data_IF_014969933711
#
_entry.id   IF_014969933711
#
_cell.length_a   1.000
_cell.length_b   1.000
_cell.length_c   1.000
_cell.angle_alpha   90.00
_cell.angle_beta   90.00
_cell.angle_gamma   90.00
#
_symmetry.space_group_name_H-M   'P 1'
#
loop_
_entity.id
_entity.type
_entity.pdbx_description
1 polymer ?
#
# COMPACT_ATOMS: atom_id res chain seq x y z
N UNK A 1 16.13 7.48 -18.84
CA UNK A 1 15.17 8.36 -18.22
C UNK A 1 14.19 9.45 -18.87
N UNK A 2 13.34 9.05 -18.21
CA UNK A 2 12.09 9.77 -19.34
C UNK A 2 11.40 11.51 -19.13
N UNK A 3 11.08 12.24 -20.03
CA UNK A 3 10.97 13.78 -19.81
C UNK A 3 9.78 13.99 -20.49
N UNK A 4 9.50 14.77 -19.41
CA UNK A 4 7.91 14.90 -19.45
C UNK A 4 7.35 16.47 -19.81
N UNK A 5 6.53 17.25 -20.26
CA UNK A 5 6.35 18.63 -20.49
C UNK A 5 6.13 19.05 -19.40
N UNK A 6 6.85 20.57 -18.89
CA UNK A 6 6.72 20.80 -17.76
C UNK A 6 8.70 20.52 -17.31
N UNK A 7 9.63 19.98 -17.89
CA UNK A 7 11.03 19.44 -17.32
C UNK A 7 10.75 18.26 -16.43
N UNK A 8 9.86 17.82 -15.77
CA UNK A 8 10.10 16.63 -15.09
C UNK A 8 10.33 15.87 -15.49
N UNK A 9 11.57 15.24 -14.76
CA UNK A 9 12.59 13.77 -14.85
C UNK A 9 12.01 12.81 -13.74
N UNK A 10 12.07 11.47 -14.56
CA UNK A 10 11.66 10.53 -13.40
C UNK A 10 12.87 9.41 -14.43
N UNK A 11 13.86 8.91 -13.57
CA UNK A 11 14.88 8.00 -13.75
C UNK A 11 14.38 6.82 -13.16
N UNK A 12 13.88 5.45 -14.06
CA UNK A 12 13.41 4.58 -14.43
C UNK A 12 14.66 3.49 -14.19
N UNK A 13 15.08 2.30 -13.11
CA UNK A 13 15.68 1.96 -13.50
C UNK A 13 15.38 -0.04 -14.43
N UNK A 14 16.50 -0.59 -15.02
CA UNK A 14 16.18 -1.81 -15.43
C UNK A 14 16.37 -3.11 -14.83
N UNK A 15 15.71 -3.89 -13.94
CA UNK A 15 15.76 -5.10 -13.53
C UNK A 15 15.11 -6.36 -14.56
N UNK A 16 16.04 -7.45 -14.95
CA UNK A 16 15.51 -8.23 -15.47
C UNK A 16 15.39 -7.97 -16.86
N UNK A 17 15.68 -6.86 -17.30
CA UNK A 17 14.90 -6.70 -18.96
C UNK A 17 13.41 -5.97 -18.40
N UNK A 18 12.83 -5.42 -17.34
CA UNK A 18 11.84 -4.61 -17.00
C UNK A 18 11.93 -3.17 -16.70
N UNK A 19 11.49 -2.38 -16.43
CA UNK A 19 11.67 -0.60 -16.05
C UNK A 19 11.10 -0.99 -14.63
N UNK A 20 11.76 -0.37 -13.23
CA UNK A 20 11.59 -0.31 -12.21
C UNK A 20 11.44 1.31 -11.87
N UNK A 21 10.61 1.78 -10.87
CA UNK A 21 11.02 3.05 -9.65
C UNK A 21 11.04 2.78 -8.26
N UNK A 22 11.90 2.42 -7.91
CA UNK A 22 11.44 2.43 -6.34
C UNK A 22 11.31 3.85 -5.74
N UNK A 23 11.04 5.07 -5.99
CA UNK A 23 10.68 6.40 -5.79
C UNK A 23 11.70 7.06 -5.50
N UNK A 24 11.49 8.06 -5.60
CA UNK A 24 12.87 9.20 -5.41
C UNK A 24 12.34 9.81 -4.30
N UNK A 25 14.14 9.90 -3.54
CA UNK A 25 14.00 9.92 -2.17
C UNK A 25 14.28 11.62 -2.14
N UNK A 26 13.12 12.04 -2.29
CA UNK A 26 12.87 13.51 -1.51
C UNK A 26 11.85 13.12 0.08
N UNK A 27 12.04 13.82 1.19
CA UNK A 27 11.74 13.88 2.63
C UNK A 27 10.09 14.20 1.73
N UNK A 28 9.24 12.56 1.95
CA UNK A 28 7.78 12.35 1.68
C UNK A 28 7.23 13.69 0.38
N UNK A 29 7.81 13.38 -0.46
CA UNK A 29 7.13 14.59 -1.49
C UNK A 29 6.24 15.35 -1.44
N UNK A 30 6.37 16.84 -1.91
CA UNK A 30 5.48 17.89 -1.79
C UNK A 30 3.90 17.20 -1.72
N UNK A 31 3.38 17.03 -0.39
CA UNK A 31 1.42 16.57 -0.70
C UNK A 31 1.56 15.09 -0.14
N UNK A 32 2.05 14.91 1.15
CA UNK A 32 2.26 13.90 2.01
C UNK A 32 1.13 13.95 2.71
N UNK A 33 0.51 12.65 2.78
CA UNK A 33 -1.03 12.80 3.86
C UNK A 33 -0.64 13.47 5.22
N UNK A 34 -1.50 14.22 5.75
CA UNK A 34 -1.29 14.85 7.18
C UNK A 34 -2.24 13.93 8.27
N UNK A 35 -1.60 13.86 9.53
CA UNK A 35 -2.99 12.72 10.33
C UNK A 35 -4.10 12.94 10.29
N UNK A 36 -4.75 14.23 9.76
CA UNK A 36 -5.97 14.42 9.72
C UNK A 36 -6.67 13.97 8.61
N UNK A 37 -6.04 13.72 7.33
CA UNK A 37 -6.53 13.09 6.33
C UNK A 37 -6.51 11.23 6.51
N UNK A 38 -5.84 10.80 7.45
CA UNK A 38 -5.77 9.52 8.08
C UNK A 38 -7.39 9.14 9.12
N UNK A 39 -7.63 10.23 9.74
CA UNK A 39 -8.95 10.41 10.52
C UNK A 39 -9.90 10.62 9.96
N UNK A 40 -9.67 11.30 8.66
CA UNK A 40 -11.32 11.34 7.85
C UNK A 40 -11.73 9.89 6.96
N UNK A 41 -10.38 9.12 7.04
CA UNK A 41 -10.83 8.09 6.50
C UNK A 41 -11.47 6.70 7.59
N UNK A 42 -11.68 7.34 9.06
CA UNK A 42 -12.51 6.30 9.80
C UNK A 42 -11.74 5.63 10.36
N UNK A 43 -10.53 6.01 10.73
CA UNK A 43 -9.34 5.23 11.67
C UNK A 43 -9.10 6.31 12.96
N UNK A 44 -9.27 5.20 13.96
CA UNK A 44 -9.16 5.90 15.51
C UNK A 44 -7.53 6.19 15.74
N UNK A 45 -7.55 6.81 16.40
CA UNK A 45 -5.89 7.81 17.03
C UNK A 45 -4.54 6.65 16.78
N UNK A 46 -4.77 5.69 17.54
CA UNK A 46 -4.45 4.60 17.66
C UNK A 46 -3.91 3.58 16.19
N UNK A 47 -4.47 3.49 15.64
CA UNK A 47 -4.64 3.19 14.37
C UNK A 47 -4.20 4.21 13.37
N UNK A 48 -4.25 5.09 13.52
CA UNK A 48 -3.03 6.23 12.69
C UNK A 48 -1.68 6.33 12.91
N UNK A 49 -1.57 6.26 14.12
CA UNK A 49 -0.19 6.00 15.03
C UNK A 49 0.54 5.25 14.35
N UNK A 50 -0.11 3.34 14.54
CA UNK A 50 0.35 2.43 14.03
C UNK A 50 0.68 2.12 12.53
N UNK A 51 -0.40 3.08 11.64
CA UNK A 51 -0.16 3.15 10.16
C UNK A 51 0.79 4.06 9.63
N UNK A 52 1.29 5.39 10.22
CA UNK A 52 2.00 6.31 10.28
C UNK A 52 3.40 5.36 10.32
N UNK A 53 3.38 5.21 11.77
CA UNK A 53 4.86 4.80 11.67
C UNK A 53 5.33 3.23 10.72
N UNK A 54 4.12 2.13 10.30
CA UNK A 54 4.61 1.27 9.68
C UNK A 54 4.79 2.03 8.12
N UNK A 55 4.25 2.47 7.53
CA UNK A 55 4.79 3.80 6.27
C UNK A 55 5.84 4.62 6.09
N UNK A 56 6.12 5.26 7.20
CA UNK A 56 7.58 6.00 7.67
C UNK A 56 8.74 4.85 7.57
N UNK A 57 8.63 3.93 8.29
CA UNK A 57 9.60 2.85 8.21
C UNK A 57 9.93 1.60 7.14
N UNK A 58 8.74 1.31 6.82
CA UNK A 58 8.63 -0.22 6.07
C UNK A 58 8.02 -0.10 4.90
N UNK A 59 7.03 1.24 4.87
CA UNK A 59 6.59 2.12 3.62
C UNK A 59 7.33 1.77 2.36
N UNK A 60 6.65 2.31 0.89
CA UNK A 60 7.48 2.77 -0.08
C UNK A 60 7.21 4.24 -0.14
N UNK A 61 7.68 5.15 -0.78
CA UNK A 61 7.42 6.66 -1.51
C UNK A 61 5.86 6.31 -2.00
N UNK A 62 5.18 7.24 -2.00
CA UNK A 62 3.88 7.17 -3.08
C UNK A 62 3.99 7.56 -4.33
N UNK A 63 4.75 7.26 -4.81
CA UNK A 63 5.34 7.52 -6.06
C UNK A 63 6.25 5.86 -6.83
N UNK A 64 6.19 4.81 -5.60
CA UNK A 64 7.00 3.85 -5.71
C UNK A 64 6.40 3.18 -7.22
N UNK A 65 6.78 2.58 -8.11
CA UNK A 65 6.31 1.51 -9.22
C UNK A 65 7.06 0.60 -9.15
N UNK A 66 6.65 -0.69 -8.57
CA UNK A 66 7.44 -2.22 -8.99
C UNK A 66 6.72 -2.90 -10.20
N UNK A 67 7.49 -3.74 -10.71
CA UNK A 67 6.88 -4.89 -11.60
C UNK A 67 8.17 -5.87 -11.70
N UNK A 68 7.63 -7.31 -10.61
CA UNK A 68 8.58 -8.18 -10.17
C UNK A 68 9.17 -9.20 -12.04
N UNK A 69 9.99 -9.12 -11.95
CA UNK A 69 10.85 -9.67 -13.45
C UNK A 69 10.55 -11.15 -13.15
N UNK A 70 10.40 -11.67 -12.03
CA UNK A 70 10.73 -13.29 -12.16
C UNK A 70 9.55 -14.49 -12.12
N UNK A 71 8.46 -13.78 -11.53
CA UNK A 71 7.43 -14.91 -11.11
C UNK A 71 5.38 -13.75 -11.90
N UNK A 72 5.55 -13.96 -13.02
CA UNK A 72 4.79 -13.16 -13.54
C UNK A 72 4.01 -12.20 -12.50
N UNK A 73 4.85 -11.21 -12.07
CA UNK A 73 4.39 -10.37 -11.22
C UNK A 73 3.72 -8.95 -11.53
N UNK A 74 2.44 -8.97 -10.77
CA UNK A 74 1.58 -8.06 -11.10
C UNK A 74 2.34 -6.21 -10.75
N UNK A 75 1.57 -5.49 -11.45
CA UNK A 75 1.88 -4.04 -11.33
C UNK A 75 1.32 -3.41 -9.71
N UNK A 76 2.66 -3.01 -9.04
CA UNK A 76 2.51 -2.51 -7.90
C UNK A 76 2.81 -1.15 -7.38
N UNK A 77 1.90 -0.29 -7.09
CA UNK A 77 1.88 1.10 -6.75
C UNK A 77 1.68 1.69 -5.67
N UNK A 78 2.55 2.91 -5.08
CA UNK A 78 2.19 3.63 -4.13
C UNK A 78 3.13 2.92 -2.80
N UNK A 79 2.97 3.49 -1.63
CA UNK A 79 3.33 3.25 -0.15
C UNK A 79 2.99 2.13 0.23
N UNK A 80 2.41 1.55 -0.43
CA UNK A 80 1.46 0.10 0.17
C UNK A 80 1.63 -1.06 -1.43
N UNK A 81 2.33 -1.74 -1.73
CA UNK A 81 2.58 -2.16 -3.10
C UNK A 81 1.15 -2.78 -3.22
N UNK A 82 0.23 -1.33 -3.68
CA UNK A 82 -1.42 -1.84 -4.12
C UNK A 82 -0.81 -2.50 -5.48
N UNK A 83 -2.02 -3.84 -5.52
CA UNK A 83 -1.65 -4.60 -7.18
C UNK A 83 -2.97 -5.10 -7.53
N UNK A 84 -3.19 -5.59 -8.87
CA UNK A 84 -4.64 -6.14 -9.26
C UNK A 84 -5.71 -4.85 -9.08
N UNK A 85 -6.68 -5.52 -8.38
CA UNK A 85 -8.06 -4.97 -8.02
C UNK A 85 -7.94 -3.73 -7.28
N UNK A 86 -6.68 -4.02 -6.44
CA UNK A 86 -6.66 -2.78 -4.92
C UNK A 86 -6.59 -0.99 -6.29
N UNK A 87 -5.13 -2.01 -7.15
CA UNK A 87 -4.83 -0.60 -7.46
C UNK A 87 -5.63 -0.08 -8.43
N UNK A 88 -6.48 -0.83 -9.23
CA UNK A 88 -7.51 -0.34 -9.74
C UNK A 88 -8.46 0.42 -8.81
N UNK A 89 -8.95 0.20 -8.20
CA UNK A 89 -9.85 0.68 -6.96
C UNK A 89 -9.07 2.46 -6.75
N UNK A 90 -7.92 2.26 -6.63
CA UNK A 90 -7.08 3.25 -5.99
C UNK A 90 -7.30 4.61 -7.50
N UNK A 91 -6.86 4.01 -8.85
CA UNK A 91 -7.20 4.42 -9.53
C UNK A 91 -8.00 5.19 -9.66
N UNK A 92 -9.52 4.25 -9.94
CA UNK A 92 -10.79 4.99 -9.67
C UNK A 92 -11.35 5.92 -8.39
N UNK A 93 -10.36 5.75 -7.49
CA UNK A 93 -11.30 6.57 -6.41
C UNK A 93 -10.29 8.18 -6.83
N UNK A 94 -8.87 8.03 -7.45
CA UNK A 94 -8.17 9.25 -7.97
C UNK A 94 -9.19 10.15 -9.08
N UNK A 95 -9.61 9.19 -9.53
CA UNK A 95 -10.02 9.97 -10.88
C UNK A 95 -11.33 10.58 -10.55
N UNK A 96 -11.95 10.16 -9.44
CA UNK A 96 -13.20 10.31 -8.89
C UNK A 96 -13.00 11.76 -7.99
N UNK A 97 -11.98 11.99 -7.43
CA UNK A 97 -11.74 13.13 -6.37
C UNK A 97 -11.06 14.00 -7.14
N UNK A 98 -10.21 13.96 -8.49
CA UNK A 98 -9.50 15.17 -8.92
C UNK A 98 -9.24 14.51 -10.65
N UNK A 99 -11.07 14.49 -11.35
CA UNK A 99 -10.48 13.95 -12.59
C UNK A 99 -9.69 14.66 -14.41
N UNK A 100 -9.55 16.18 -13.45
CA UNK A 100 -8.74 16.89 -14.41
C UNK A 100 -7.13 16.68 -14.27
N UNK A 101 -6.66 16.04 -12.82
CA UNK A 101 -5.39 16.00 -12.61
C UNK A 101 -5.10 14.48 -12.97
N UNK A 102 -6.23 13.60 -12.58
CA UNK A 102 -5.93 12.36 -13.78
C UNK A 102 -6.17 12.09 -14.95
N UNK A 103 -6.75 13.25 -15.39
CA UNK A 103 -7.13 13.36 -17.52
C UNK A 103 -5.37 13.82 -17.64
N UNK A 104 -5.16 14.88 -16.88
CA UNK A 104 -3.86 15.09 -17.41
C UNK A 104 -2.78 14.05 -17.62
N UNK A 105 -2.65 13.63 -16.29
CA UNK A 105 -1.36 12.60 -15.74
C UNK A 105 -1.57 11.14 -16.78
N UNK A 106 -2.47 10.52 -16.70
CA UNK A 106 -3.35 9.41 -17.20
C UNK A 106 -4.10 9.48 -18.64
N UNK A 107 -5.20 10.21 -18.66
CA UNK A 107 -5.94 10.05 -19.26
C UNK A 107 -5.87 10.23 -20.94
N UNK A 108 -5.06 11.33 -20.54
CA UNK A 108 -4.11 11.57 -22.08
C UNK A 108 -3.44 10.65 -22.47
N UNK A 109 -2.98 9.83 -21.58
CA UNK A 109 -2.23 8.64 -22.56
C UNK A 109 -3.03 7.55 -22.41
N UNK A 110 -4.36 7.20 -22.73
CA UNK A 110 -5.52 6.08 -23.39
C UNK A 110 -6.19 5.72 -22.20
N UNK A 111 -5.46 6.08 -20.65
CA UNK A 111 -6.14 5.10 -19.53
C UNK A 111 -7.56 6.12 -18.80
N UNK A 112 -8.60 4.81 -18.58
CA UNK A 112 -9.97 5.40 -18.25
C UNK A 112 -10.03 4.40 -16.68
N UNK A 113 -10.42 5.30 -16.06
CA UNK A 113 -10.77 4.48 -14.48
C UNK A 113 -12.26 4.97 -14.31
N UNK A 114 -13.03 3.28 -13.96
CA UNK A 114 -14.16 3.82 -13.80
C UNK A 114 -14.61 3.40 -12.43
N UNK A 115 -14.94 4.36 -11.50
CA UNK A 115 -15.53 3.80 -9.69
C UNK A 115 -16.51 2.67 -9.68
N UNK A 116 -16.52 2.08 -8.46
CA UNK A 116 -16.97 1.12 -8.23
C UNK A 116 -18.52 1.68 -8.28
N UNK A 117 -19.46 0.67 -8.67
CA UNK A 117 -21.18 1.79 -8.87
C UNK A 117 -21.45 0.27 -8.72
N UNK A 118 -22.17 -0.45 -7.30
CA UNK A 118 -22.63 -1.62 -7.04
C UNK A 118 -23.59 -2.37 -7.76
N UNK A 119 -23.62 -3.37 -8.82
CA UNK A 119 -22.80 -4.74 -8.37
C UNK A 119 -21.39 -4.49 -9.11
N UNK A 120 -21.11 -3.37 -9.56
CA UNK A 120 -19.72 -3.68 -10.80
C UNK A 120 -18.65 -3.38 -9.88
N UNK A 121 -17.84 -3.53 -9.78
CA UNK A 121 -16.51 -3.61 -9.61
C UNK A 121 -15.39 -2.36 -10.37
N UNK A 122 -14.88 -1.68 -9.39
CA UNK A 122 -13.92 -0.55 -10.21
C UNK A 122 -13.04 -1.33 -11.54
N UNK A 123 -13.64 -0.30 -12.58
CA UNK A 123 -12.71 -1.03 -14.02
C UNK A 123 -11.39 0.21 -14.59
N UNK A 124 -10.59 -0.52 -15.06
CA UNK A 124 -9.72 0.34 -15.86
C UNK A 124 -9.56 -0.32 -17.02
N UNK A 125 -9.65 0.30 -17.78
CA UNK A 125 -9.96 0.78 -19.51
C UNK A 125 -8.70 1.26 -20.05
N UNK A 126 -8.53 0.37 -21.10
CA UNK A 126 -7.78 1.60 -22.21
C UNK A 126 -8.54 0.63 -23.96
N UNK A 127 -9.27 1.91 -24.49
CA UNK A 127 -10.01 1.99 -25.46
C UNK A 127 -9.22 1.44 -26.49
N UNK A 128 -7.91 1.68 -26.66
CA UNK A 128 -7.22 0.99 -28.32
C UNK A 128 -7.19 2.05 -29.06
N UNK A 129 -6.55 2.07 -30.23
CA UNK A 129 -6.55 2.97 -31.75
C UNK A 129 -8.08 2.14 -32.40
N UNK A 130 -8.12 2.80 -33.30
CA UNK A 130 -9.79 2.37 -34.24
C UNK A 130 -10.41 1.07 -34.49
N UNK A 131 -9.26 -0.01 -34.51
CA UNK A 131 -9.04 -1.29 -34.71
C UNK A 131 -8.56 -2.17 -33.81
N UNK A 132 -8.53 -1.84 -32.35
CA UNK A 132 -7.90 -2.64 -31.68
C UNK A 132 -8.96 -3.32 -30.85
N UNK A 133 -9.23 -4.07 -30.23
CA UNK A 133 -10.04 -4.58 -29.24
C UNK A 133 -9.50 -3.86 -27.81
N UNK A 134 -10.66 -2.90 -27.29
CA UNK A 134 -10.22 -2.69 -25.71
C UNK A 134 -9.78 -3.44 -25.12
N UNK A 135 -8.52 -3.37 -24.03
CA UNK A 135 -8.09 -4.08 -23.41
C UNK A 135 -9.02 -3.32 -21.90
N UNK A 136 -8.90 -4.06 -21.11
CA UNK A 136 -9.56 -3.83 -19.41
C UNK A 136 -9.22 -4.78 -18.25
N UNK A 137 -8.85 -4.23 -16.89
CA UNK A 137 -8.27 -5.12 -15.67
C UNK A 137 -7.05 -4.72 -15.47
N UNK A 138 -6.58 -6.34 -15.73
CA UNK A 138 -5.12 -6.85 -15.31
C UNK A 138 -4.21 -6.87 -16.39
N UNK A 139 -5.13 -6.53 -17.45
CA UNK A 139 -4.59 -6.52 -18.93
C UNK A 139 -3.71 -4.81 -19.17
N UNK A 140 -4.56 -4.46 -18.55
CA UNK A 140 -4.13 -2.79 -18.40
C UNK A 140 -2.87 -2.94 -17.87
N UNK A 141 -2.93 -3.27 -16.51
CA UNK A 141 -1.92 -3.44 -15.86
C UNK A 141 -0.58 -3.91 -16.23
N UNK A 142 -0.75 -4.81 -16.59
CA UNK A 142 0.17 -5.45 -17.85
C UNK A 142 0.95 -4.69 -18.98
N UNK A 143 -0.08 -4.23 -19.55
CA UNK A 143 0.35 -3.15 -20.48
C UNK A 143 1.25 -1.91 -19.87
N UNK A 144 0.77 -1.40 -18.88
CA UNK A 144 1.58 -0.16 -17.95
C UNK A 144 2.82 -0.78 -17.50
N UNK A 145 2.58 -1.91 -17.21
CA UNK A 145 4.39 -2.16 -16.64
C UNK A 145 5.36 -2.34 -17.58
N UNK A 146 4.87 -2.82 -18.89
CA UNK A 146 5.35 -2.43 -19.91
C UNK A 146 6.19 -1.68 -20.60
N UNK A 147 5.18 -0.66 -20.66
CA UNK A 147 5.28 0.31 -21.59
C UNK A 147 6.21 1.67 -20.31
N UNK A 148 7.61 1.89 -20.88
CA UNK A 148 8.45 2.72 -19.55
C UNK A 148 7.46 4.21 -19.98
N UNK A 149 6.32 4.66 -20.36
CA UNK A 149 5.92 6.20 -20.67
C UNK A 149 4.70 5.96 -20.00
N UNK A 150 3.75 4.76 -19.93
CA UNK A 150 3.21 4.63 -18.79
C UNK A 150 3.49 4.34 -17.31
N UNK A 151 4.84 3.49 -17.18
CA UNK A 151 5.16 3.27 -16.35
C UNK A 151 5.56 4.97 -15.57
N UNK A 152 6.21 5.89 -15.92
CA UNK A 152 6.64 6.63 -15.62
C UNK A 152 5.66 7.72 -15.03
N UNK A 153 4.62 7.87 -15.89
CA UNK A 153 3.02 8.33 -15.76
C UNK A 153 2.53 8.48 -14.46
N UNK A 154 2.78 7.06 -14.34
CA UNK A 154 1.87 6.00 -12.93
C UNK A 154 3.08 6.91 -11.94
N UNK A 155 4.43 6.40 -12.19
CA UNK A 155 4.55 6.74 -10.78
C UNK A 155 4.62 9.10 -10.69
N UNK A 156 4.48 9.57 -11.54
CA UNK A 156 4.44 10.86 -11.43
C UNK A 156 2.93 10.85 -10.57
N UNK A 157 2.07 10.68 -11.37
CA UNK A 157 0.82 10.32 -10.86
C UNK A 157 0.65 10.09 -9.02
N UNK A 158 1.93 9.15 -8.43
CA UNK A 158 1.93 8.89 -7.42
C UNK A 158 2.27 10.46 -6.22
N UNK A 159 3.22 11.76 -7.15
CA UNK A 159 3.19 12.37 -6.59
C UNK A 159 2.25 13.73 -6.39
N UNK A 160 0.88 13.58 -7.14
CA UNK A 160 -0.67 14.22 -7.30
C UNK A 160 -1.18 13.92 -5.55
N UNK A 161 -1.71 15.05 -5.16
CA UNK A 161 -2.53 15.04 -3.74
C UNK A 161 -3.47 13.82 -3.83
N UNK A 162 -4.38 14.73 -4.73
CA UNK A 162 -5.60 13.24 -5.11
C UNK A 162 -4.93 12.00 -4.83
N UNK A 163 -4.14 11.63 -5.36
CA UNK A 163 -3.22 9.78 -5.99
C UNK A 163 -3.36 9.44 -4.63
N UNK A 164 -2.45 10.42 -3.92
CA UNK A 164 -1.59 9.86 -2.85
C UNK A 164 -3.04 9.25 -1.54
N UNK A 165 -3.76 10.15 -1.70
CA UNK A 165 -5.32 10.35 -1.00
C UNK A 165 -5.78 8.92 -1.28
N UNK A 166 -6.14 8.55 -2.10
CA UNK A 166 -6.92 7.69 -3.07
C UNK A 166 -5.74 6.26 -2.90
N UNK A 167 -4.92 6.25 -3.04
CA UNK A 167 -4.03 5.28 -2.15
C UNK A 167 -4.66 4.97 -0.86
N UNK A 168 -4.31 6.14 0.08
CA UNK A 168 -4.71 5.57 1.33
C UNK A 168 -6.24 5.10 1.59
N UNK A 169 -7.08 5.45 0.90
CA UNK A 169 -8.32 4.90 1.03
C UNK A 169 -8.54 3.83 0.39
N UNK A 170 -8.20 3.52 -0.87
CA UNK A 170 -7.97 1.79 -0.79
C UNK A 170 -7.17 1.20 -0.04
N UNK A 171 -6.13 1.48 0.10
CA UNK A 171 -5.15 0.85 1.54
C UNK A 171 -6.47 0.49 2.77
N UNK A 172 -6.80 1.70 3.23
CA UNK A 172 -7.92 1.45 4.34
C UNK A 172 -9.13 0.31 4.10
N UNK A 173 -9.64 0.70 3.11
CA UNK A 173 -10.76 0.33 2.83
C UNK A 173 -10.81 -1.20 2.34
N UNK A 174 -10.20 -1.64 1.74
CA UNK A 174 -10.00 -3.17 0.92
C UNK A 174 -8.47 -3.71 1.72
N UNK A 175 -7.93 -3.52 2.50
CA UNK A 175 -7.10 -4.30 2.92
C UNK A 175 -6.64 -3.80 4.39
N UNK A 176 -6.97 -2.82 5.14
CA UNK A 176 -6.90 -2.76 7.02
C UNK A 176 -7.99 -2.99 7.22
N UNK A 177 -9.05 -2.49 6.53
CA UNK A 177 -10.57 -2.93 7.56
C UNK A 177 -11.32 -4.01 7.60
N UNK A 178 -11.14 -4.88 6.45
CA UNK A 178 -11.28 -6.22 6.35
C UNK A 178 -10.06 -7.07 7.83
N UNK A 179 -8.64 -6.97 7.37
CA UNK A 179 -7.78 -6.89 8.17
C UNK A 179 -8.29 -7.02 9.62
N UNK A 180 -9.08 -5.70 10.43
CA UNK A 180 -9.26 -5.64 11.53
C UNK A 180 -10.44 -6.23 11.86
N UNK A 181 -11.33 -6.35 11.11
CA UNK A 181 -12.79 -7.27 11.52
C UNK A 181 -12.26 -8.27 11.35
N UNK A 182 -11.33 -8.75 10.76
CA UNK A 182 -11.26 -10.55 10.69
C UNK A 182 -10.80 -10.61 12.25
N UNK A 183 -10.69 -10.08 13.17
CA UNK A 183 -10.09 -10.50 14.46
C UNK A 183 -10.72 -9.48 15.93
N UNK A 184 -11.34 -8.49 15.64
CA UNK A 184 -12.40 -7.87 16.59
C UNK A 184 -13.38 -8.42 17.14
N UNK A 185 -13.79 -9.74 17.22
CA UNK A 185 -15.17 -10.47 17.09
C UNK A 185 -15.56 -10.38 18.58
N UNK A 186 -14.89 -10.20 19.41
CA UNK A 186 -16.07 -10.48 21.48
C UNK A 186 -15.77 -8.78 21.81
N UNK A 187 -14.45 -7.93 21.50
CA UNK A 187 -14.08 -6.56 22.21
C UNK A 187 -13.52 -6.01 21.73
N UNK A 188 -13.29 -4.61 21.50
CA UNK A 188 -12.53 -3.73 20.86
C UNK A 188 -11.39 -3.91 22.18
N UNK A 189 -12.17 -4.02 23.46
CA UNK A 189 -10.49 -3.30 24.53
C UNK A 189 -9.88 -4.88 24.98
N UNK A 190 -10.68 -6.16 24.59
CA UNK A 190 -10.05 -7.26 24.81
C UNK A 190 -9.12 -7.73 24.05
N UNK A 191 -9.21 -7.10 22.82
CA UNK A 191 -8.83 -7.41 21.75
C UNK A 191 -6.88 -7.42 21.71
N UNK A 192 -6.29 -8.74 21.41
CA UNK A 192 -4.63 -8.94 21.14
C UNK A 192 -4.55 -7.70 20.46
N UNK A 193 -4.86 -6.67 19.64
CA UNK A 193 -4.56 -5.86 18.98
C UNK A 193 -5.24 -4.57 18.95
N UNK A 194 -5.28 -4.10 20.77
CA UNK A 194 -6.12 -2.72 20.74
C UNK A 194 -4.67 -1.84 20.95
N UNK A 195 -3.41 -1.86 21.36
CA UNK A 195 -2.05 -1.02 20.84
C UNK A 195 -2.06 -0.27 19.94
N UNK A 196 -0.91 0.26 19.96
CA UNK A 196 -0.51 1.06 18.55
C UNK A 196 0.42 0.40 18.05
N UNK A 197 1.35 -0.11 19.11
CA UNK A 197 2.55 -1.61 19.10
C UNK A 197 1.92 -2.96 17.86
N UNK A 198 0.80 -3.05 18.62
CA UNK A 198 0.39 -4.18 18.31
C UNK A 198 -0.39 -4.30 16.94
N UNK A 199 -1.13 -3.04 16.28
CA UNK A 199 -1.67 -2.47 15.29
C UNK A 199 -0.27 -2.82 14.44
N UNK A 200 0.80 -1.73 14.58
CA UNK A 200 1.68 -1.45 13.61
C UNK A 200 2.37 -3.13 13.48
N UNK A 201 2.88 -4.41 13.95
CA UNK A 201 3.05 -5.70 13.85
C UNK A 201 1.86 -6.36 13.36
N UNK A 202 0.72 -6.32 13.36
CA UNK A 202 -0.17 -6.38 12.64
C UNK A 202 -0.21 -5.91 10.51
N UNK A 203 0.13 -4.68 10.81
CA UNK A 203 0.01 -3.91 9.55
C UNK A 203 1.59 -4.20 8.76
N UNK A 204 2.84 -4.64 9.46
CA UNK A 204 3.78 -4.93 9.26
C UNK A 204 3.91 -5.86 8.65
N UNK A 205 3.24 -7.25 9.26
CA UNK A 205 2.94 -8.78 8.89
C UNK A 205 2.16 -8.74 7.60
N UNK A 206 1.33 -7.89 7.44
CA UNK A 206 0.87 -7.62 5.98
C UNK A 206 1.29 -7.02 5.06
N UNK A 207 1.97 -5.89 5.10
CA UNK A 207 2.67 -5.69 4.34
C UNK A 207 3.76 -6.22 3.55
N UNK A 208 4.86 -7.10 4.74
CA UNK A 208 5.50 -7.69 4.53
C UNK A 208 5.37 -9.38 3.78
N UNK A 209 4.25 -9.57 4.44
CA UNK A 209 4.21 -11.18 4.31
C UNK A 209 2.97 -11.48 3.89
N UNK A 210 1.80 -10.68 3.73
CA UNK A 210 0.62 -10.47 3.44
C UNK A 210 -0.18 -11.05 4.27
N UNK A 211 -1.96 -11.69 3.89
CA UNK A 211 -2.56 -12.36 4.97
C UNK A 211 -2.24 -13.74 5.54
N UNK A 212 -1.22 -14.27 4.48
CA UNK A 212 -0.09 -15.73 5.12
C UNK A 212 0.59 -15.22 6.88
N UNK A 213 0.75 -14.07 6.77
CA UNK A 213 1.51 -13.36 7.91
C UNK A 213 0.83 -12.96 9.33
N UNK A 214 0.07 -12.53 8.65
CA UNK A 214 -1.34 -11.85 9.93
C UNK A 214 -1.95 -13.06 10.31
N UNK A 215 -2.07 -13.94 9.38
CA UNK A 215 -3.15 -15.35 10.22
C UNK A 215 -1.76 -16.28 11.14
N UNK A 216 -1.14 -15.98 10.42
CA UNK A 216 0.54 -16.40 11.43
C UNK A 216 0.53 -16.09 13.05
N UNK A 217 0.66 -14.72 12.55
CA UNK A 217 1.01 -13.10 14.11
C UNK A 217 -0.56 -13.73 15.23
N UNK A 218 -1.63 -13.44 14.23
CA UNK A 218 -2.51 -13.98 15.33
C UNK A 218 -2.90 -15.29 15.81
N UNK A 219 -2.50 -16.35 15.20
CA UNK A 219 -2.46 -17.58 15.37
C UNK A 219 -1.23 -17.45 17.07
N UNK A 220 -0.21 -16.86 16.81
CA UNK A 220 0.92 -16.76 17.87
C UNK A 220 0.07 -15.96 18.84
N UNK A 221 -0.37 -14.77 18.75
CA UNK A 221 -1.54 -14.29 19.81
C UNK A 221 -2.17 -14.84 20.69
N UNK A 222 -3.21 -15.58 20.05
CA UNK A 222 -3.83 -16.64 20.62
C UNK A 222 -3.55 -17.89 21.06
N UNK A 223 -1.90 -18.09 21.75
CA UNK A 223 -1.18 -19.04 22.30
C UNK A 223 -1.16 -18.60 23.78
N UNK A 224 -1.68 -17.52 24.06
CA UNK A 224 -1.12 -16.53 25.00
C UNK A 224 -2.59 -16.16 25.90
N UNK A 225 -3.39 -16.55 27.35
CA UNK A 225 -4.06 -15.93 27.83
C UNK A 225 -4.55 -14.49 28.28
N UNK A 226 -2.96 -13.85 28.07
CA UNK A 226 -3.58 -12.25 28.70
C UNK A 226 -3.82 -11.26 27.50
N UNK A 227 -4.99 -11.12 26.94
CA UNK A 227 -5.38 -10.55 25.73
C UNK A 227 -4.51 -8.53 25.61
N UNK A 228 -3.80 -7.96 26.74
CA UNK A 228 -3.38 -6.36 26.39
C UNK A 228 -1.97 -6.66 26.04
N UNK A 229 -1.13 -7.96 26.83
CA UNK A 229 0.07 -7.85 26.00
C UNK A 229 0.21 -9.09 24.89
N UNK A 230 -1.20 -9.91 24.20
CA UNK A 230 -0.57 -10.88 22.96
C UNK A 230 -0.24 -10.41 22.13
N UNK A 231 -0.69 -9.35 21.86
CA UNK A 231 -0.04 -8.95 20.21
C UNK A 231 1.31 -8.29 20.29
N UNK A 232 2.43 -7.93 21.19
CA UNK A 232 3.33 -7.76 21.46
C UNK A 232 4.61 -9.00 22.04
N UNK A 233 3.79 -9.78 22.32
CA UNK A 233 4.53 -11.07 22.48
C UNK A 233 4.17 -11.96 21.16
N UNK A 234 3.03 -11.75 20.68
CA UNK A 234 3.42 -12.58 19.24
C UNK A 234 4.54 -12.19 18.06
N UNK A 235 4.83 -11.05 18.49
CA UNK A 235 5.56 -9.89 17.63
C UNK A 235 7.12 -10.37 18.31
N UNK A 236 7.62 -10.79 19.19
CA UNK A 236 8.64 -11.38 19.68
C UNK A 236 8.80 -13.03 19.45
N UNK A 237 7.87 -13.35 19.67
CA UNK A 237 7.55 -14.78 18.91
C UNK A 237 8.07 -14.37 17.40
N UNK A 238 7.18 -13.69 16.73
CA UNK A 238 7.87 -13.79 15.37
C UNK A 238 8.82 -13.69 14.82
N UNK A 239 9.40 -12.54 15.53
CA UNK A 239 11.40 -12.46 15.43
C UNK A 239 12.09 -12.86 15.37
N UNK A 240 12.06 -14.17 16.81
CA UNK A 240 12.29 -15.02 16.95
C UNK A 240 12.63 -16.19 15.75
N UNK A 241 11.30 -16.16 15.45
CA UNK A 241 10.90 -17.44 14.22
C UNK A 241 12.05 -17.07 13.19
N UNK A 242 11.49 -15.60 12.72
CA UNK A 242 11.57 -15.22 11.51
C UNK A 242 13.56 -15.11 11.61
N UNK A 243 15.02 -14.63 13.10
CA UNK A 243 15.75 -15.11 12.74
C UNK A 243 16.23 -16.15 12.77
N UNK A 244 15.32 -17.56 13.57
CA UNK A 244 15.59 -18.72 13.25
C UNK A 244 15.82 -19.23 11.73
N UNK A 245 14.71 -19.00 10.93
CA UNK A 245 14.73 -19.12 9.90
C UNK A 245 15.68 -18.12 8.68
N UNK A 246 16.56 -17.36 9.15
CA UNK A 246 17.44 -16.70 8.44
C UNK A 246 17.12 -15.30 7.90
N UNK A 247 16.16 -14.94 8.36
CA UNK A 247 15.77 -13.81 7.70
C UNK A 247 15.74 -12.42 8.93
N UNK A 248 17.01 -12.31 8.73
CA UNK A 248 17.66 -11.45 9.96
C UNK A 248 16.67 -9.84 9.68
N UNK A 249 16.62 -9.82 8.37
CA UNK A 249 16.46 -8.03 8.32
C UNK A 249 14.70 -8.15 8.80
N UNK A 250 13.77 -8.83 8.57
CA UNK A 250 12.86 -8.73 9.10
C UNK A 250 12.74 -9.09 10.18
N UNK A 251 13.25 -9.94 11.01
CA UNK A 251 13.44 -9.77 12.17
C UNK A 251 13.71 -8.41 13.15
N UNK A 252 15.05 -7.46 12.21
CA UNK A 252 14.77 -6.19 12.84
C UNK A 252 13.83 -5.13 12.76
N UNK A 253 13.23 -5.39 11.53
CA UNK A 253 11.52 -4.87 11.31
C UNK A 253 11.58 -4.48 12.83
N UNK A 254 10.77 -5.98 12.92
CA UNK A 254 9.46 -6.46 14.37
C UNK A 254 10.09 -5.98 15.49
N UNK A 255 11.73 -5.99 15.62
CA UNK A 255 12.30 -5.41 16.64
C UNK A 255 11.86 -4.65 16.51
N UNK A 256 12.32 -3.28 15.77
CA UNK A 256 12.27 -2.00 15.61
C UNK A 256 10.58 -1.76 16.00
N UNK A 257 9.72 -2.25 15.70
CA UNK A 257 8.31 -2.23 16.16
C UNK A 257 8.31 -2.55 17.42
N UNK A 258 8.62 -3.34 18.68
CA UNK A 258 8.84 -3.63 19.59
C UNK A 258 9.24 -2.70 20.64
N UNK A 259 10.65 -2.14 19.93
CA UNK A 259 11.20 -1.33 20.70
C UNK A 259 11.42 0.28 20.79
N UNK A 260 10.21 0.35 19.54
CA UNK A 260 9.55 1.95 19.08
C UNK A 260 9.03 3.01 20.43
N UNK A 261 9.85 4.05 20.54
CA UNK A 261 9.09 5.08 21.83
C UNK A 261 8.01 5.49 20.87
N UNK A 262 7.64 5.52 19.56
CA UNK A 262 7.12 6.50 18.83
C UNK A 262 5.48 5.77 18.87
N UNK A 263 5.48 4.48 19.32
CA UNK A 263 4.34 3.40 19.41
C UNK A 263 3.98 3.27 20.85
N UNK A 264 4.70 4.10 22.17
CA UNK A 264 4.38 3.90 23.33
C UNK A 264 3.37 4.49 23.77
N UNK A 265 1.82 3.68 24.33
CA UNK A 265 1.18 4.86 24.54
C UNK A 265 1.61 5.85 25.43
N UNK A 266 0.54 7.24 25.08
CA UNK A 266 1.18 8.33 25.77
C UNK A 266 0.83 7.80 26.91
N UNK A 267 1.27 8.10 28.36
CA UNK A 267 1.08 8.35 29.81
C UNK A 267 0.64 9.48 30.40
#
# INVERSE_FOLDING_TARGET
MVTFPGGARIVLGNEGGRPIHRGTVAVRGPCAPSREDFMKLGLTEVQVRALEFVLTWFGSPFDSVTSEPQSGGELRWGAWPLSGPTLITALAHWRQREPEAFEARLGRLGLEATPEQPPEPASLRFPGARNAAPIEGRDVLAMIAEDPRLLAALAQAGRERGAQLAQLEALVTHVLRPILASYTDDSPEDSAFASARALALLFHAELRFGRRGVTRLVALARERPEPPIAGEHAGERLAEDLRAAGRSREASEVWRILTSPELAESA
#
